data_IF_610832875482
#
_entry.id   IF_610832875482
#
_cell.length_a   1.000
_cell.length_b   1.000
_cell.length_c   1.000
_cell.angle_alpha   90.00
_cell.angle_beta   90.00
_cell.angle_gamma   90.00
#
_symmetry.space_group_name_H-M   'P 1'
#
loop_
_entity.id
_entity.type
_entity.pdbx_description
1 polymer ?
#
# COMPACT_ATOMS: atom_id res chain seq x y z
N UNK A 1 -10.53 -6.94 10.16
CA UNK A 1 -10.85 -6.97 11.18
C UNK A 1 -10.24 -7.56 12.21
N UNK A 2 -10.95 -7.95 13.28
CA UNK A 2 -10.21 -7.91 14.61
C UNK A 2 -10.91 -7.67 15.85
N UNK A 3 -10.29 -8.41 16.70
CA UNK A 3 -10.43 -8.27 18.26
C UNK A 3 -10.79 -6.54 18.80
N UNK A 4 -11.58 -6.21 19.67
CA UNK A 4 -11.72 -5.05 20.61
C UNK A 4 -10.80 -5.04 20.87
N UNK A 5 -10.09 -2.92 20.89
CA UNK A 5 -8.41 -2.78 21.23
C UNK A 5 -7.23 -3.65 20.67
N UNK A 6 -7.72 -4.36 19.42
CA UNK A 6 -6.38 -4.83 18.77
C UNK A 6 -5.55 -3.56 18.27
N UNK A 7 -6.12 -3.08 18.06
CA UNK A 7 -5.03 -1.37 17.39
C UNK A 7 -5.69 -1.56 15.73
N UNK A 8 -6.32 -1.51 15.08
CA UNK A 8 -6.93 -1.94 13.54
C UNK A 8 -7.21 -0.41 13.76
N UNK A 9 -8.00 0.75 14.32
CA UNK A 9 -7.87 2.29 13.69
C UNK A 9 -6.51 2.76 14.09
N UNK A 10 -5.71 2.49 15.19
CA UNK A 10 -4.43 2.94 15.02
C UNK A 10 -3.73 2.66 13.84
N UNK A 11 -3.68 1.42 13.17
CA UNK A 11 -3.07 0.95 12.30
C UNK A 11 -3.15 1.73 11.31
N UNK A 12 -4.62 2.28 11.09
CA UNK A 12 -5.52 2.79 10.16
C UNK A 12 -4.81 3.92 9.43
N UNK A 13 -4.54 5.52 10.84
CA UNK A 13 -4.27 6.38 10.71
C UNK A 13 -2.94 6.71 10.88
N UNK A 14 -2.08 5.86 11.02
CA UNK A 14 -0.66 5.44 11.39
C UNK A 14 -0.61 5.73 9.74
N UNK A 15 -0.83 4.62 8.92
CA UNK A 15 -0.50 4.44 7.73
C UNK A 15 -1.32 5.38 6.84
N UNK A 16 -2.37 5.81 6.48
CA UNK A 16 -3.35 6.59 5.39
C UNK A 16 -3.31 8.39 6.00
N UNK A 17 -3.27 8.57 7.52
CA UNK A 17 -3.34 9.32 7.94
C UNK A 17 -2.22 10.33 8.23
N UNK A 18 -0.69 9.43 8.53
CA UNK A 18 0.97 9.73 8.86
C UNK A 18 0.61 10.29 10.08
N UNK A 19 -0.26 9.78 11.03
CA UNK A 19 -0.81 9.96 12.49
C UNK A 19 0.45 9.92 13.43
N UNK A 20 1.25 10.33 14.11
CA UNK A 20 2.46 9.35 15.09
C UNK A 20 2.06 8.66 15.94
N UNK A 21 2.60 7.38 16.15
CA UNK A 21 2.36 6.80 16.80
C UNK A 21 1.83 6.81 18.15
N UNK A 22 2.57 7.94 19.24
CA UNK A 22 2.13 8.35 20.07
C UNK A 22 0.75 8.92 20.10
N UNK A 23 0.32 10.20 19.31
CA UNK A 23 -1.09 10.16 19.00
C UNK A 23 -2.23 9.39 19.56
N UNK A 24 -1.69 7.88 18.39
CA UNK A 24 -2.87 7.16 19.04
C UNK A 24 -3.13 6.78 19.71
N UNK A 25 -2.79 6.58 21.00
CA UNK A 25 -3.27 6.54 22.35
C UNK A 25 -4.11 7.05 22.70
N UNK A 26 -4.32 8.18 22.13
CA UNK A 26 -5.91 9.12 22.32
C UNK A 26 -6.86 8.85 21.68
N UNK A 27 -6.71 8.02 20.77
CA UNK A 27 -8.28 7.79 19.89
C UNK A 27 -9.10 6.69 20.75
N UNK A 28 -10.39 7.26 20.35
CA UNK A 28 -11.37 6.77 20.77
C UNK A 28 -12.18 5.40 20.21
N UNK A 29 -12.75 4.74 20.89
CA UNK A 29 -13.36 3.02 20.23
C UNK A 29 -14.04 3.19 19.17
N UNK A 30 -13.66 3.17 18.11
CA UNK A 30 -14.67 2.52 17.00
C UNK A 30 -16.65 2.03 16.77
N UNK A 31 -17.29 2.84 16.64
CA UNK A 31 -18.24 1.79 17.36
C UNK A 31 -19.08 2.12 15.96
N UNK A 32 -18.86 2.40 15.00
CA UNK A 32 -19.39 2.26 13.57
C UNK A 32 -18.70 1.41 12.27
N UNK A 33 -19.19 1.18 11.43
CA UNK A 33 -17.76 0.76 10.14
C UNK A 33 -17.28 1.48 9.71
N UNK A 34 -16.26 2.41 9.60
CA UNK A 34 -15.65 3.30 8.61
C UNK A 34 -15.18 3.22 7.66
N UNK A 35 -15.88 3.34 6.58
CA UNK A 35 -14.83 3.13 5.30
C UNK A 35 -14.61 4.54 4.93
N UNK A 36 -13.40 4.18 4.56
CA UNK A 36 -12.18 5.13 3.88
C UNK A 36 -11.85 5.06 2.44
N UNK A 37 -11.91 5.91 1.73
CA UNK A 37 -11.82 5.70 0.11
C UNK A 37 -10.44 6.32 0.37
N UNK A 38 -9.34 5.75 -0.35
CA UNK A 38 -7.86 6.09 -0.40
C UNK A 38 -7.92 6.51 -1.85
N UNK A 39 -7.96 7.58 -2.29
CA UNK A 39 -7.29 8.01 -3.58
C UNK A 39 -6.15 8.03 -3.60
N UNK A 40 -4.91 7.20 -3.80
CA UNK A 40 -3.95 7.22 -4.49
C UNK A 40 -3.11 6.36 -5.82
N UNK A 41 -2.61 5.93 -6.35
CA UNK A 41 -2.04 5.11 -7.09
C UNK A 41 -3.09 3.85 -7.20
N UNK A 42 -3.45 3.09 -6.13
CA UNK A 42 -3.93 2.13 -6.05
C UNK A 42 -5.16 2.50 -5.19
N UNK A 43 -6.50 2.79 -6.30
CA UNK A 43 -7.79 2.84 -5.36
C UNK A 43 -8.18 1.51 -4.53
N UNK A 44 -7.84 1.82 -3.32
CA UNK A 44 -8.36 1.19 -2.66
C UNK A 44 -9.17 1.80 -1.24
N UNK A 45 -10.28 0.38 -0.92
CA UNK A 45 -11.50 1.15 -0.09
C UNK A 45 -10.86 0.44 1.29
N UNK A 46 -10.72 1.31 2.38
CA UNK A 46 -9.93 0.29 3.87
C UNK A 46 -11.23 0.10 4.80
N UNK A 47 -11.69 -0.95 5.37
CA UNK A 47 -13.27 -0.68 5.93
C UNK A 47 -12.27 -1.38 7.31
N UNK A 48 -12.85 -0.35 8.17
CA UNK A 48 -12.83 -0.79 9.82
C UNK A 48 -14.05 -0.94 10.30
N UNK A 49 -14.08 -1.84 10.71
CA UNK A 49 -15.17 -3.02 11.70
C UNK A 49 -14.99 -2.91 13.36
N UNK A 50 -15.90 -2.52 14.13
CA UNK A 50 -15.80 -2.22 15.18
C UNK A 50 -15.89 -3.95 15.46
N UNK A 51 -14.53 -4.07 16.69
CA UNK A 51 -14.47 -5.26 17.80
C UNK A 51 -15.88 -5.58 18.38
N UNK A 52 -17.22 -4.99 18.62
CA UNK A 52 -18.08 -5.51 19.21
C UNK A 52 -19.18 -6.19 17.89
N UNK A 53 -19.13 -5.92 16.58
CA UNK A 53 -20.16 -6.72 15.86
C UNK A 53 -19.98 -8.12 15.60
N UNK A 54 -20.97 -8.77 16.30
CA UNK A 54 -20.88 -10.12 15.88
C UNK A 54 -21.13 -10.02 14.35
N UNK A 55 -20.30 -10.83 13.51
CA UNK A 55 -20.61 -10.92 12.23
C UNK A 55 -21.89 -12.01 11.85
N UNK A 56 -22.09 -12.42 12.87
CA UNK A 56 -23.37 -13.12 12.97
C UNK A 56 -24.53 -12.89 13.08
N UNK A 57 -24.71 -11.53 12.84
CA UNK A 57 -26.21 -11.02 12.80
C UNK A 57 -26.45 -10.94 11.37
N UNK A 58 -27.68 -11.52 11.21
CA UNK A 58 -28.31 -11.61 9.72
C UNK A 58 -28.35 -10.48 9.00
N UNK A 59 -28.26 -8.72 10.12
CA UNK A 59 -28.59 -7.48 9.57
C UNK A 59 -27.60 -7.04 8.44
N UNK A 60 -26.18 -7.67 8.17
CA UNK A 60 -24.97 -7.18 8.02
C UNK A 60 -24.74 -8.54 6.49
N UNK A 61 -25.10 -8.00 5.31
CA UNK A 61 -25.30 -8.81 4.04
C UNK A 61 -23.85 -9.17 3.75
N UNK A 62 -23.34 -10.50 4.32
CA UNK A 62 -21.92 -10.77 4.20
C UNK A 62 -21.74 -10.98 3.00
N UNK A 63 -22.31 -11.66 2.01
CA UNK A 63 -22.56 -11.25 0.33
C UNK A 63 -21.97 -10.23 -0.41
N UNK A 64 -22.42 -8.55 0.18
CA UNK A 64 -22.00 -7.45 0.53
C UNK A 64 -20.67 -7.00 0.86
N UNK A 65 -20.69 -7.86 2.09
CA UNK A 65 -18.85 -7.41 2.88
C UNK A 65 -17.79 -7.88 2.27
N UNK A 66 -17.79 -9.08 1.46
CA UNK A 66 -16.95 -10.37 1.14
C UNK A 66 -17.06 -10.16 -0.37
N UNK A 67 -18.27 -9.95 -1.17
CA UNK A 67 -17.74 -10.42 -2.84
C UNK A 67 -16.87 -9.69 -3.46
N UNK A 68 -17.27 -8.02 -3.27
CA UNK A 68 -16.04 -7.77 -3.68
C UNK A 68 -14.92 -7.11 -3.14
N UNK A 69 -13.94 -7.96 -2.03
CA UNK A 69 -13.16 -7.76 -1.66
C UNK A 69 -12.01 -8.77 -2.00
N UNK A 70 -10.35 -7.89 -2.78
CA UNK A 70 -9.44 -8.97 -2.79
C UNK A 70 -8.75 -9.62 -1.85
N UNK A 71 -8.96 -8.96 -0.30
CA UNK A 71 -7.79 -9.58 0.60
C UNK A 71 -8.56 -9.12 1.68
N UNK A 72 -8.60 -10.18 2.55
CA UNK A 72 -9.41 -9.93 4.04
C UNK A 72 -7.92 -9.89 5.30
N UNK A 73 -7.83 -8.86 5.59
CA UNK A 73 -6.77 -8.41 7.25
C UNK A 73 -7.37 -8.80 8.29
N UNK A 74 -7.24 -9.53 8.70
CA UNK A 74 -7.32 -9.99 10.43
C UNK A 74 -6.27 -9.66 11.56
N UNK A 75 -6.56 -8.73 12.35
CA UNK A 75 -5.44 -8.08 13.33
C UNK A 75 -5.66 -8.91 14.97
N UNK A 76 -4.76 -9.70 15.29
CA UNK A 76 -4.50 -10.14 16.65
C UNK A 76 -3.63 -9.43 17.72
N UNK A 77 -4.11 -9.30 18.47
CA UNK A 77 -3.17 -8.76 19.44
C UNK A 77 -2.70 -10.08 20.36
N UNK A 78 -1.07 -9.56 19.93
CA UNK A 78 -0.12 -10.44 20.60
C UNK A 78 0.46 -10.73 22.14
N UNK A 79 -0.41 -9.26 22.70
CA UNK A 79 -0.02 -8.97 24.28
C UNK A 79 -0.87 -8.86 24.72
N UNK A 80 -2.22 -9.83 24.51
CA UNK A 80 -3.65 -10.09 24.76
C UNK A 80 -3.86 -11.69 24.67
N UNK A 81 -4.78 -11.99 25.64
CA UNK A 81 -5.37 -13.36 25.37
C UNK A 81 -5.98 -13.94 24.01
N UNK A 82 -4.97 -13.80 22.93
CA UNK A 82 -5.59 -14.36 21.46
C UNK A 82 -6.20 -15.52 21.28
N UNK A 83 -6.55 -16.74 22.18
CA UNK A 83 -7.61 -17.61 21.99
C UNK A 83 -8.80 -17.47 21.32
N UNK A 84 -9.24 -15.90 22.41
CA UNK A 84 -10.68 -15.69 21.26
C UNK A 84 -10.56 -15.02 19.95
N UNK A 85 -9.57 -14.50 20.04
CA UNK A 85 -9.48 -14.32 18.38
C UNK A 85 -9.20 -15.19 17.67
N UNK A 86 -8.37 -15.94 18.15
CA UNK A 86 -8.22 -17.30 16.70
C UNK A 86 -9.72 -17.96 16.10
N UNK A 87 -10.40 -18.08 17.47
CA UNK A 87 -11.68 -18.61 17.52
C UNK A 87 -12.95 -17.68 16.58
N UNK A 88 -12.51 -16.27 17.14
CA UNK A 88 -13.40 -15.36 15.64
C UNK A 88 -12.47 -15.60 14.36
N UNK A 89 -10.93 -15.44 14.45
CA UNK A 89 -10.60 -15.62 12.98
C UNK A 89 -11.02 -16.92 12.15
N UNK A 90 -11.03 -18.05 13.07
CA UNK A 90 -11.95 -19.43 12.13
C UNK A 90 -13.08 -18.62 11.87
N UNK A 91 -14.10 -18.75 12.32
CA UNK A 91 -15.24 -18.07 11.87
C UNK A 91 -15.47 -17.78 11.00
N UNK A 92 -14.39 -16.55 10.89
CA UNK A 92 -14.67 -15.42 9.70
C UNK A 92 -14.25 -15.74 8.54
N UNK A 93 -13.02 -16.89 8.73
CA UNK A 93 -12.39 -17.14 7.67
C UNK A 93 -13.15 -18.35 7.02
N UNK A 94 -14.09 -19.35 7.50
CA UNK A 94 -14.98 -20.09 6.90
C UNK A 94 -16.03 -19.80 6.26
N UNK A 95 -16.52 -18.37 7.25
CA UNK A 95 -17.70 -17.48 6.41
C UNK A 95 -17.29 -17.02 5.01
N UNK A 96 -15.89 -16.18 5.19
CA UNK A 96 -15.47 -15.40 3.88
C UNK A 96 -15.01 -16.45 2.64
N UNK A 97 -14.96 -17.60 3.08
CA UNK A 97 -14.45 -18.39 1.75
C UNK A 97 -15.68 -19.37 1.39
N UNK A 98 -17.01 -19.44 1.93
CA UNK A 98 -17.88 -20.03 1.46
C UNK A 98 -18.80 -18.62 0.38
N UNK A 99 -18.16 -17.37 0.40
CA UNK A 99 -18.90 -16.28 -0.38
C UNK A 99 -17.69 -16.11 -1.59
N UNK A 100 -16.48 -16.28 -1.02
CA UNK A 100 -15.48 -15.56 -2.00
C UNK A 100 -14.08 -16.57 -1.82
N UNK A 101 -13.94 -17.96 -2.98
CA UNK A 101 -12.91 -18.93 -2.25
C UNK A 101 -11.62 -17.92 -3.19
N UNK A 102 -11.66 -16.75 -3.59
CA UNK A 102 -10.81 -16.18 -4.28
C UNK A 102 -9.66 -15.04 -3.54
N UNK A 103 -10.14 -14.74 -2.00
CA UNK A 103 -9.99 -13.72 -0.84
C UNK A 103 -8.80 -14.33 -0.57
N UNK A 104 -7.20 -13.30 -0.50
CA UNK A 104 -6.36 -13.86 0.02
C UNK A 104 -6.73 -13.64 1.59
N UNK A 105 -6.15 -14.11 2.90
CA UNK A 105 -6.42 -14.22 4.21
C UNK A 105 -4.93 -13.87 4.57
N UNK A 106 -5.09 -12.87 5.30
CA UNK A 106 -3.83 -12.21 5.53
C UNK A 106 -4.16 -11.82 7.54
N UNK A 107 -3.21 -12.31 8.41
CA UNK A 107 -2.81 -12.61 9.85
C UNK A 107 -2.32 -11.19 10.07
N UNK A 108 -2.50 -10.12 10.67
CA UNK A 108 -1.36 -9.41 11.39
C UNK A 108 -1.53 -9.84 12.79
N UNK A 109 -0.16 -10.26 13.04
CA UNK A 109 0.08 -10.04 14.43
C UNK A 109 0.76 -8.68 15.23
N UNK A 110 -0.02 -8.15 16.25
CA UNK A 110 0.28 -6.66 16.18
C UNK A 110 0.32 -6.50 17.56
N UNK A 111 1.24 -5.19 17.51
CA UNK A 111 1.80 -5.13 19.08
C UNK A 111 3.09 -6.27 19.60
N UNK A 112 3.90 -6.42 18.66
CA UNK A 112 4.79 -7.30 18.99
C UNK A 112 6.29 -6.51 19.50
N UNK A 113 5.61 -4.75 20.29
CA UNK A 113 6.70 -3.88 19.94
C UNK A 113 7.47 -4.11 21.18
N UNK A 114 6.26 -4.79 22.70
CA UNK A 114 7.12 -4.57 23.57
C UNK A 114 7.85 -6.60 23.96
N UNK A 115 7.72 -7.43 23.30
CA UNK A 115 8.15 -8.51 23.00
C UNK A 115 9.60 -8.68 22.36
N UNK A 116 10.46 -10.05 23.34
CA UNK A 116 11.54 -10.45 22.47
C UNK A 116 11.66 -11.27 21.41
N UNK A 117 12.62 -11.15 20.68
CA UNK A 117 12.14 -11.81 19.17
C UNK A 117 12.18 -13.16 19.51
N UNK A 118 13.04 -14.21 20.62
CA UNK A 118 12.37 -15.25 20.56
C UNK A 118 11.27 -15.53 21.08
N UNK A 119 10.48 -14.82 21.76
CA UNK A 119 8.87 -14.90 22.19
C UNK A 119 8.05 -14.50 20.49
N UNK A 120 8.76 -13.76 20.15
CA UNK A 120 7.91 -13.12 18.63
C UNK A 120 7.68 -14.54 17.56
N UNK A 121 8.56 -15.36 17.76
CA UNK A 121 9.01 -16.22 16.74
C UNK A 121 8.14 -17.50 17.46
N UNK A 122 8.05 -17.59 18.70
CA UNK A 122 7.21 -18.89 19.13
C UNK A 122 6.11 -18.65 19.03
N UNK A 123 5.72 -17.01 19.11
CA UNK A 123 4.07 -16.88 19.32
C UNK A 123 3.87 -16.86 18.11
N UNK A 124 4.69 -16.68 17.05
CA UNK A 124 4.00 -16.46 15.44
C UNK A 124 4.07 -18.73 15.09
N UNK A 125 4.88 -18.99 15.59
CA UNK A 125 4.80 -20.40 15.51
C UNK A 125 3.45 -21.23 16.28
N UNK A 126 3.15 -20.85 17.56
CA UNK A 126 2.39 -21.10 18.21
C UNK A 126 0.93 -20.60 17.61
N UNK A 127 0.71 -19.60 17.01
CA UNK A 127 -0.30 -18.78 16.25
C UNK A 127 -0.95 -19.65 14.90
N UNK A 128 0.32 -20.16 13.76
CA UNK A 128 0.02 -20.53 13.18
C UNK A 128 0.22 -22.30 12.99
N UNK A 129 0.48 -22.85 14.27
CA UNK A 129 0.18 -24.18 14.32
C UNK A 129 -1.61 -24.26 14.72
N UNK A 130 -1.52 -23.85 15.43
CA UNK A 130 -3.32 -23.94 16.01
C UNK A 130 -4.11 -23.30 15.08
N UNK A 131 -3.69 -22.46 14.19
CA UNK A 131 -4.65 -22.30 13.38
C UNK A 131 -4.80 -23.03 12.22
N UNK A 132 -3.89 -23.98 11.79
CA UNK A 132 -3.50 -24.86 10.65
C UNK A 132 -4.08 -26.25 11.23
N UNK A 133 -3.96 -26.29 12.60
CA UNK A 133 -4.76 -27.73 13.18
C UNK A 133 -6.36 -27.28 13.20
N UNK A 134 -6.97 -26.42 13.21
CA UNK A 134 -8.00 -26.12 13.23
C UNK A 134 -8.75 -25.94 11.93
N UNK A 135 -8.01 -25.22 11.04
CA UNK A 135 -8.12 -25.74 9.33
C UNK A 135 -8.28 -26.70 9.03
N UNK A 136 -7.37 -27.73 9.25
CA UNK A 136 -7.26 -28.86 8.87
C UNK A 136 -8.73 -29.89 9.45
N UNK A 137 -8.91 -29.91 10.40
CA UNK A 137 -10.62 -30.16 11.19
C UNK A 137 -11.62 -30.12 10.14
N UNK A 138 -11.87 -29.17 9.35
CA UNK A 138 -12.56 -28.50 9.41
C UNK A 138 -12.42 -29.24 6.89
N UNK A 139 -11.48 -29.68 6.66
CA UNK A 139 -11.04 -30.16 5.37
C UNK A 139 -10.82 -28.73 4.50
N UNK A 140 -10.33 -28.05 5.14
CA UNK A 140 -10.19 -26.53 4.53
C UNK A 140 -8.31 -26.26 3.95
N UNK A 141 -7.92 -27.51 3.77
CA UNK A 141 -6.60 -27.56 3.33
C UNK A 141 -5.82 -26.59 2.16
N UNK A 142 -6.99 -25.94 1.07
CA UNK A 142 -6.56 -25.18 0.47
C UNK A 142 -6.95 -23.62 0.53
N UNK A 143 -6.84 -23.43 2.08
CA UNK A 143 -6.90 -21.99 2.55
C UNK A 143 -5.37 -21.34 2.72
N UNK A 144 -4.82 -20.87 2.27
CA UNK A 144 -3.53 -20.22 2.46
C UNK A 144 -3.69 -18.83 3.23
N UNK A 145 -3.56 -19.01 4.57
CA UNK A 145 -3.15 -18.00 5.24
C UNK A 145 -1.95 -17.60 5.86
N UNK A 146 -1.56 -15.76 5.06
CA UNK A 146 -0.25 -15.31 5.70
C UNK A 146 0.07 -14.85 6.92
N UNK A 147 1.51 -14.71 7.41
CA UNK A 147 0.81 -13.76 9.26
C UNK A 147 2.48 -12.97 8.77
N UNK A 148 2.02 -12.01 9.48
CA UNK A 148 2.99 -10.83 9.60
C UNK A 148 2.82 -10.67 11.15
N UNK A 149 4.29 -9.97 11.60
CA UNK A 149 4.57 -9.75 12.83
C UNK A 149 4.45 -7.98 12.41
N UNK A 150 3.59 -7.50 13.04
CA UNK A 150 3.53 -5.98 12.91
C UNK A 150 3.33 -5.02 14.01
N UNK A 151 4.37 -3.86 14.21
CA UNK A 151 4.18 -2.73 15.11
C UNK A 151 3.86 -1.42 14.28
N UNK A 152 2.95 -0.55 15.10
CA UNK A 152 2.89 0.78 14.98
C UNK A 152 4.07 1.47 15.14
N UNK A 153 5.04 1.04 15.70
CA UNK A 153 6.10 2.02 16.01
C UNK A 153 7.10 1.63 15.30
N UNK A 154 7.42 0.50 14.85
CA UNK A 154 8.18 0.38 13.59
C UNK A 154 7.51 0.40 12.26
N UNK A 155 8.36 0.58 11.47
CA UNK A 155 7.73 0.78 9.48
C UNK A 155 7.51 -0.98 9.25
N UNK A 156 7.19 -2.01 10.47
CA UNK A 156 6.96 -3.33 9.93
C UNK A 156 5.36 -3.80 9.24
N UNK A 157 4.15 -2.88 9.87
CA UNK A 157 3.29 -2.23 9.49
C UNK A 157 3.11 -1.90 7.92
N UNK A 158 4.47 -1.01 7.55
CA UNK A 158 3.61 -0.74 5.71
C UNK A 158 4.87 -1.79 5.35
N UNK A 159 5.43 -2.12 5.91
CA UNK A 159 6.28 -3.81 4.96
C UNK A 159 4.84 -5.07 4.66
N UNK A 160 4.14 -5.34 5.67
CA UNK A 160 2.84 -6.14 6.04
C UNK A 160 2.29 -5.69 5.12
N UNK A 161 1.65 -4.59 5.03
CA UNK A 161 1.03 -3.82 4.30
C UNK A 161 1.08 -3.84 2.37
N UNK A 162 2.23 -3.66 2.27
CA UNK A 162 2.88 -3.59 0.87
C UNK A 162 2.89 -4.87 0.11
N UNK A 163 3.37 -6.14 1.26
CA UNK A 163 2.88 -7.64 0.45
C UNK A 163 1.32 -7.64 0.48
N UNK A 164 0.76 -7.53 1.60
CA UNK A 164 -1.12 -7.32 1.06
C UNK A 164 -1.34 -7.00 -0.08
N UNK A 165 -1.33 -6.02 -0.50
CA UNK A 165 -1.53 -4.81 -1.42
C UNK A 165 -0.67 -5.46 -2.74
N UNK A 166 0.63 -5.89 -2.92
CA UNK A 166 1.45 -6.58 -3.79
C UNK A 166 0.17 -8.19 -4.51
N UNK A 167 -0.26 -8.28 -3.53
CA UNK A 167 -0.82 -9.93 -3.73
C UNK A 167 -2.00 -9.35 -4.97
N UNK A 168 -2.64 -7.98 -3.92
CA UNK A 168 -4.06 -7.65 -4.60
C UNK A 168 -4.06 -7.35 -6.08
N UNK A 169 -2.34 -7.03 -7.02
CA UNK A 169 -1.98 -6.21 -8.01
C UNK A 169 -2.08 -7.77 -9.00
N UNK A 170 -2.95 -7.76 -9.92
CA UNK A 170 -2.48 -9.02 -10.92
C UNK A 170 -1.40 -8.78 -11.80
N UNK A 171 -0.93 -7.36 -12.60
CA UNK A 171 -0.01 -7.19 -12.83
C UNK A 171 1.39 -7.40 -11.86
N UNK A 172 1.82 -7.50 -11.27
CA UNK A 172 2.96 -7.90 -9.94
C UNK A 172 3.93 -8.43 -11.17
N UNK A 173 3.95 -9.52 -11.69
CA UNK A 173 4.47 -10.19 -12.64
C UNK A 173 5.37 -9.40 -13.13
N UNK A 174 4.62 -8.69 -14.06
CA UNK A 174 5.43 -7.63 -15.05
C UNK A 174 6.02 -6.32 -14.33
N UNK A 175 5.59 -6.22 -13.23
CA UNK A 175 6.18 -5.23 -12.79
C UNK A 175 7.66 -5.55 -12.03
N UNK A 176 7.69 -6.49 -11.79
CA UNK A 176 9.06 -7.12 -11.02
C UNK A 176 10.27 -6.85 -11.70
N UNK A 177 9.49 -8.05 -13.37
CA UNK A 177 10.19 -8.05 -14.28
C UNK A 177 10.89 -7.03 -14.73
N UNK A 178 10.23 -5.62 -15.04
CA UNK A 178 10.99 -4.41 -15.67
C UNK A 178 11.42 -4.18 -14.56
N UNK A 179 11.68 -3.97 -13.34
CA UNK A 179 12.27 -3.74 -11.82
C UNK A 179 13.54 -4.54 -12.12
N UNK A 180 13.65 -5.87 -12.43
CA UNK A 180 14.42 -6.74 -12.69
C UNK A 180 15.69 -6.69 -13.96
N UNK A 181 14.85 -6.27 -15.05
CA UNK A 181 15.66 -5.83 -16.31
C UNK A 181 16.26 -4.08 -15.81
N UNK A 182 15.77 -3.57 -15.07
CA UNK A 182 16.01 -2.03 -14.74
C UNK A 182 17.30 -2.19 -13.90
N UNK A 183 17.31 -3.36 -12.60
CA UNK A 183 18.47 -3.53 -11.81
C UNK A 183 19.63 -4.47 -12.74
N UNK A 184 19.22 -5.21 -13.49
CA UNK A 184 20.62 -5.86 -14.27
C UNK A 184 21.20 -5.08 -15.08
N UNK A 185 20.11 -3.85 -15.93
CA UNK A 185 21.20 -3.26 -16.61
C UNK A 185 21.94 -1.96 -16.03
N UNK A 186 21.51 -1.54 -14.85
CA UNK A 186 21.97 -0.67 -14.51
C UNK A 186 23.10 -1.12 -13.18
N UNK A 187 23.19 -2.11 -12.89
CA UNK A 187 24.12 -2.72 -11.71
C UNK A 187 23.42 -1.87 -10.19
N UNK A 188 22.27 -1.87 -10.48
CA UNK A 188 21.49 -1.24 -8.92
C UNK A 188 21.35 -2.83 -8.24
N UNK A 189 21.43 -2.61 -6.83
CA UNK A 189 21.46 -3.46 -6.38
C UNK A 189 20.11 -4.21 -5.42
N UNK A 190 18.87 -3.15 -4.96
CA UNK A 190 17.84 -3.21 -4.72
C UNK A 190 17.20 -1.82 -5.55
N UNK A 191 15.80 -2.51 -5.89
CA UNK A 191 14.88 -1.36 -6.42
C UNK A 191 13.26 -1.83 -5.88
N UNK A 192 13.01 -0.35 -5.20
CA UNK A 192 11.29 -0.37 -4.88
C UNK A 192 10.76 0.93 -5.21
N UNK A 193 9.42 0.60 -5.58
CA UNK A 193 8.40 1.02 -6.56
C UNK A 193 7.34 1.64 -5.21
N UNK A 194 7.57 2.84 -4.76
CA UNK A 194 6.96 3.69 -3.39
C UNK A 194 5.80 4.14 -4.44
N UNK A 195 4.63 4.04 -3.44
CA UNK A 195 3.62 5.48 -3.24
C UNK A 195 4.26 6.30 -2.48
N UNK A 196 4.45 7.91 -2.73
CA UNK A 196 4.83 8.96 -1.57
C UNK A 196 3.83 8.85 -1.05
N UNK A 197 2.42 9.02 -1.11
CA UNK A 197 1.52 9.33 0.10
C UNK A 197 1.74 8.40 1.29
N UNK A 198 1.33 7.09 0.85
CA UNK A 198 0.96 5.72 1.43
C UNK A 198 2.44 4.82 2.36
N UNK A 199 3.62 5.44 1.59
CA UNK A 199 5.03 5.11 1.99
C UNK A 199 4.88 3.16 1.71
N UNK A 200 3.66 3.03 0.65
CA UNK A 200 3.73 1.62 0.21
C UNK A 200 4.43 1.35 -0.61
N UNK A 201 5.50 0.34 -0.97
CA UNK A 201 5.73 0.21 -2.12
C UNK A 201 5.07 -1.26 -2.65
N UNK A 202 4.45 -0.59 -4.20
CA UNK A 202 3.67 -1.78 -5.03
C UNK A 202 4.64 -2.76 -5.20
N UNK A 203 6.11 -2.32 -5.48
CA UNK A 203 6.64 -3.42 -6.54
C UNK A 203 8.10 -3.37 -5.84
N UNK A 204 8.92 -4.77 -6.15
CA UNK A 204 10.03 -4.40 -5.83
C UNK A 204 10.82 -4.98 -6.68
N UNK A 205 12.09 -5.81 -6.79
CA UNK A 205 12.65 -6.64 -7.49
C UNK A 205 13.16 -7.92 -6.66
N UNK A 206 13.32 -8.80 -7.08
CA UNK A 206 13.32 -10.65 -7.09
C UNK A 206 14.06 -10.67 -6.14
N UNK A 207 15.35 -9.85 -5.67
CA UNK A 207 16.19 -9.84 -4.19
C UNK A 207 15.47 -9.91 -3.24
N UNK A 208 15.73 -10.58 -2.13
CA UNK A 208 15.19 -10.12 -0.62
C UNK A 208 14.92 -8.99 -0.25
N UNK A 209 13.45 -8.70 0.47
CA UNK A 209 13.49 -7.37 0.74
C UNK A 209 14.38 -7.48 2.47
N UNK A 210 14.94 -6.60 2.27
CA UNK A 210 15.84 -6.29 3.97
C UNK A 210 15.24 -4.83 4.55
N UNK A 211 14.60 -5.51 6.33
CA UNK A 211 13.97 -4.39 6.85
C UNK A 211 14.60 -3.38 6.87
N UNK A 212 16.10 -2.88 7.04
CA UNK A 212 16.78 -1.76 7.25
C UNK A 212 16.82 -1.38 5.43
N UNK A 213 17.09 -1.76 4.76
CA UNK A 213 16.85 -1.09 3.40
C UNK A 213 15.80 -0.48 3.25
N UNK A 214 14.31 -1.19 3.70
CA UNK A 214 13.10 -0.47 3.15
C UNK A 214 13.20 0.88 4.41
N UNK A 215 13.59 0.32 5.71
CA UNK A 215 13.45 1.84 6.22
C UNK A 215 14.09 3.13 6.09
N UNK A 216 15.42 3.02 5.70
CA UNK A 216 16.26 3.87 4.71
C UNK A 216 15.50 4.48 3.90
N UNK A 217 14.70 3.68 2.99
CA UNK A 217 13.98 4.01 1.81
C UNK A 217 12.94 5.08 1.88
N UNK A 218 12.07 4.91 3.09
CA UNK A 218 11.06 5.74 3.54
C UNK A 218 11.64 6.90 4.34
N UNK A 219 12.39 6.84 4.73
CA UNK A 219 12.90 7.94 5.42
C UNK A 219 13.34 8.91 4.79
N UNK A 220 14.23 8.25 3.26
CA UNK A 220 14.54 8.85 2.19
C UNK A 220 13.16 9.78 1.66
N UNK A 221 12.61 9.79 1.94
CA UNK A 221 11.33 9.64 0.78
C UNK A 221 10.69 10.73 2.02
N UNK A 222 10.64 11.04 3.16
CA UNK A 222 9.98 11.79 4.00
C UNK A 222 11.23 12.81 3.96
N UNK A 223 12.25 13.24 3.92
CA UNK A 223 13.28 14.27 4.08
C UNK A 223 13.09 14.50 2.47
N UNK A 224 12.67 13.89 1.47
CA UNK A 224 13.08 14.69 0.33
C UNK A 224 11.62 15.58 0.01
N UNK A 225 10.65 14.78 0.61
CA UNK A 225 8.63 15.15 0.79
C UNK A 225 9.25 16.90 1.51
N UNK A 226 9.38 16.74 2.70
CA UNK A 226 9.89 17.78 3.70
C UNK A 226 10.42 18.83 3.38
N UNK A 227 11.44 18.68 2.61
CA UNK A 227 12.58 19.68 1.84
C UNK A 227 11.43 20.15 0.66
N UNK A 228 11.38 19.66 -0.32
CA UNK A 228 10.37 19.86 -1.33
C UNK A 228 9.16 20.53 -0.41
N UNK A 229 8.59 20.53 0.22
CA UNK A 229 7.57 21.49 1.07
C UNK A 229 8.10 22.46 1.23
N UNK A 230 9.32 22.67 2.00
CA UNK A 230 9.84 24.31 2.33
C UNK A 230 10.60 24.99 1.33
N UNK A 231 10.90 24.66 0.23
CA UNK A 231 11.81 24.91 -0.47
C UNK A 231 11.29 24.67 -2.21
N UNK A 232 10.38 23.91 -2.41
CA UNK A 232 9.53 23.63 -3.35
C UNK A 232 8.21 24.82 -3.74
N UNK A 233 8.52 25.17 -2.91
CA UNK A 233 7.22 26.46 -2.94
C UNK A 233 7.89 27.67 -3.80
N UNK A 234 8.00 27.68 -4.74
CA UNK A 234 8.50 28.68 -5.41
C UNK A 234 7.05 29.75 -5.40
N UNK A 235 7.73 30.58 -4.95
CA UNK A 235 6.83 31.98 -4.52
C UNK A 235 5.02 31.96 -4.93
N UNK A 236 4.41 31.41 -3.98
CA UNK A 236 2.88 32.10 -3.67
C UNK A 236 2.81 32.47 -2.29
N UNK A 237 3.82 33.29 -2.01
CA UNK A 237 4.07 35.13 -0.54
C UNK A 237 4.31 36.08 -1.80
N UNK A 238 3.78 36.26 -2.32
CA UNK A 238 3.41 38.12 -2.92
C UNK A 238 2.20 37.69 -3.59
N UNK A 239 1.17 38.42 -2.87
CA UNK A 239 0.43 39.03 -3.38
C UNK A 239 -0.94 39.35 -2.64
N UNK A 240 -0.54 39.94 -1.32
CA UNK A 240 -2.03 40.49 -0.34
C UNK A 240 -2.27 41.70 -0.08
N UNK A 241 -1.31 42.40 -1.03
CA UNK A 241 -1.53 44.43 -0.70
C UNK A 241 -0.96 44.62 -2.16
N UNK A 242 -2.10 44.90 -3.08
CA UNK A 242 -2.07 45.67 -4.10
C UNK A 242 -3.98 45.58 -4.66
N UNK A 243 -4.60 46.26 -4.19
CA UNK A 243 -5.94 46.44 -4.90
C UNK A 243 -6.23 47.49 -5.97
N UNK A 244 -5.81 47.87 -6.99
CA UNK A 244 -6.11 48.55 -7.73
C UNK A 244 -4.94 48.75 -8.92
N UNK A 245 -5.80 48.82 -9.67
CA UNK A 245 -6.30 48.74 -11.38
C UNK A 245 -4.88 49.65 -11.97
N UNK A 246 -4.63 48.98 -13.34
CA UNK A 246 -4.73 49.36 -14.19
C UNK A 246 -4.21 48.10 -15.83
N UNK A 247 -4.99 48.36 -16.57
CA UNK A 247 -4.72 47.52 -18.09
C UNK A 247 -3.43 47.88 -18.36
N UNK A 248 -2.69 46.98 -19.02
CA UNK A 248 -2.48 46.81 -20.73
C UNK A 248 -2.08 45.65 -21.11
N UNK A 249 -2.28 44.85 -22.25
CA UNK A 249 -1.07 44.43 -22.94
C UNK A 249 0.36 43.18 -21.98
N UNK A 250 -0.42 42.13 -22.48
CA UNK A 250 0.71 40.84 -22.22
C UNK A 250 0.01 39.84 -21.79
N UNK A 251 0.18 38.41 -22.86
CA UNK A 251 -0.49 37.28 -22.43
C UNK A 251 -0.70 36.78 -21.24
N UNK A 252 -2.54 36.71 -20.64
CA UNK A 252 -2.61 35.98 -19.79
C UNK A 252 -1.88 34.71 -19.74
N UNK A 253 -0.98 34.23 -19.55
CA UNK A 253 -0.26 33.25 -18.92
C UNK A 253 -1.28 32.43 -18.40
N UNK A 254 -1.71 30.98 -18.56
CA UNK A 254 -2.57 29.90 -18.17
C UNK A 254 -1.74 29.59 -16.60
N UNK A 255 -2.36 29.20 -16.13
CA UNK A 255 -2.59 28.97 -14.39
C UNK A 255 -2.09 27.52 -14.58
N UNK A 256 -0.69 27.40 -14.93
CA UNK A 256 -0.03 26.29 -14.56
C UNK A 256 0.00 25.38 -12.80
N UNK A 257 -1.30 24.66 -12.77
CA UNK A 257 -1.01 23.62 -12.17
C UNK A 257 0.01 22.67 -12.17
N UNK A 258 0.51 22.72 -10.75
CA UNK A 258 2.13 22.07 -10.78
C UNK A 258 1.84 20.28 -11.12
N UNK A 259 2.00 20.46 -12.51
CA UNK A 259 1.78 19.84 -12.99
C UNK A 259 3.28 18.48 -13.97
N UNK A 260 4.09 20.12 -14.56
CA UNK A 260 5.40 18.91 -15.26
C UNK A 260 6.58 19.25 -14.27
N UNK A 261 6.65 19.61 -13.24
CA UNK A 261 7.82 19.67 -12.36
C UNK A 261 7.52 18.35 -11.28
N UNK A 262 6.93 17.64 -11.51
CA UNK A 262 6.60 16.87 -10.16
C UNK A 262 7.08 15.53 -10.99
N UNK A 263 6.98 15.37 -12.22
CA UNK A 263 7.68 14.44 -13.08
C UNK A 263 9.04 14.11 -13.19
N UNK A 264 10.06 15.15 -12.79
CA UNK A 264 11.13 14.95 -12.74
C UNK A 264 11.85 15.05 -11.18
N UNK A 265 10.78 15.00 -10.34
CA UNK A 265 11.60 14.97 -8.86
C UNK A 265 12.65 13.70 -8.74
N UNK A 266 13.64 14.47 -8.94
CA UNK A 266 15.22 13.48 -8.55
C UNK A 266 16.23 14.04 -7.40
N UNK A 267 16.29 12.55 -6.79
CA UNK A 267 17.22 12.94 -5.55
C UNK A 267 18.56 11.79 -5.35
N UNK A 268 19.21 12.28 -4.93
CA UNK A 268 20.34 11.66 -4.52
C UNK A 268 21.30 11.65 -3.08
N UNK A 269 21.04 10.42 -2.40
CA UNK A 269 21.78 10.73 -0.92
C UNK A 269 22.89 9.77 -1.11
N UNK A 270 24.53 10.30 -1.00
CA UNK A 270 25.28 9.42 -0.70
C UNK A 270 25.59 9.41 0.60
N UNK A 271 25.94 7.84 0.83
CA UNK A 271 26.32 7.64 2.62
C UNK A 271 27.87 7.29 2.70
N UNK A 272 28.12 7.59 3.92
CA UNK A 272 29.46 7.17 4.44
C UNK A 272 30.52 5.59 3.81
N UNK A 273 29.38 4.94 3.89
CA UNK A 273 29.65 3.38 3.09
C UNK A 273 29.59 3.47 2.21
N UNK A 274 29.96 4.39 1.20
CA UNK A 274 30.07 4.18 -0.65
C UNK A 274 28.26 3.70 -1.10
N UNK A 275 27.83 3.57 -0.38
CA UNK A 275 26.38 3.33 -0.63
C UNK A 275 25.26 4.67 -1.16
N UNK A 276 24.71 4.73 -2.31
CA UNK A 276 23.74 5.92 -2.85
C UNK A 276 22.35 5.12 -2.94
N UNK A 277 21.70 6.21 -2.43
CA UNK A 277 20.17 5.84 -2.52
C UNK A 277 19.81 7.38 -3.62
N UNK A 278 19.38 6.64 -4.64
CA UNK A 278 18.65 7.75 -5.60
C UNK A 278 17.32 7.26 -5.59
N UNK A 279 16.51 8.78 -5.33
CA UNK A 279 14.96 8.52 -5.51
C UNK A 279 14.40 9.60 -7.09
N UNK A 280 13.89 8.53 -7.64
CA UNK A 280 13.36 9.41 -9.38
C UNK A 280 11.70 9.10 -8.44
N UNK A 281 11.11 10.54 -9.38
CA UNK A 281 9.39 10.31 -9.42
C UNK A 281 9.16 9.67 -10.87
N UNK A 282 8.47 8.86 -11.12
CA UNK A 282 7.91 7.56 -11.93
C UNK A 282 6.73 8.72 -11.97
N UNK A 283 5.42 8.98 -11.47
CA UNK A 283 3.93 10.03 -11.75
C UNK A 283 3.57 10.35 -10.37
N UNK A 284 2.91 11.23 -10.25
CA UNK A 284 2.18 12.46 -9.39
C UNK A 284 2.47 10.99 -8.31
N UNK A 285 2.18 9.81 -8.55
CA UNK A 285 2.16 9.13 -6.63
C UNK A 285 3.25 8.61 -6.30
N UNK A 286 4.02 7.93 -7.93
CA UNK A 286 4.57 6.91 -7.55
C UNK A 286 6.35 7.62 -7.70
N UNK A 287 7.33 6.83 -6.77
CA UNK A 287 8.54 7.28 -6.98
C UNK A 287 9.47 5.74 -6.86
N UNK A 288 10.06 5.32 -7.66
CA UNK A 288 11.53 4.70 -7.81
C UNK A 288 12.31 4.90 -6.25
N UNK A 289 13.04 4.26 -5.95
CA UNK A 289 14.24 4.47 -4.68
C UNK A 289 14.50 3.44 -5.07
N UNK A 290 16.06 3.61 -5.48
CA UNK A 290 16.97 2.72 -5.61
C UNK A 290 18.33 2.55 -4.72
N UNK A 291 18.91 1.73 -4.16
CA UNK A 291 19.75 1.46 -3.78
C UNK A 291 21.26 0.91 -4.55
N UNK A 292 22.16 1.61 -4.74
CA UNK A 292 23.43 1.34 -5.29
C UNK A 292 24.96 1.45 -4.84
N UNK A 293 26.11 0.83 -5.44
CA UNK A 293 26.98 1.44 -4.81
C UNK A 293 27.94 2.51 -5.98
N UNK A 294 28.39 3.23 -5.06
CA UNK A 294 29.61 4.62 -5.40
C UNK A 294 30.30 3.88 -6.77
N UNK A 295 30.53 3.18 -7.16
CA UNK A 295 31.36 2.14 -7.98
C UNK A 295 30.36 2.28 -9.71
N UNK A 296 29.24 2.14 -8.99
CA UNK A 296 28.27 1.80 -10.58
C UNK A 296 27.54 3.12 -10.82
N UNK A 297 28.14 4.33 -9.93
CA UNK A 297 27.05 5.77 -10.04
C UNK A 297 28.27 6.39 -11.07
N UNK A 298 29.57 5.90 -11.89
CA UNK A 298 30.38 6.71 -12.52
C UNK A 298 29.56 6.45 -14.31
N UNK A 299 28.16 5.87 -14.33
CA UNK A 299 27.87 5.59 -15.21
C UNK A 299 26.33 5.98 -15.45
N UNK A 300 26.01 7.12 -14.23
CA UNK A 300 24.84 7.72 -14.29
C UNK A 300 23.89 8.43 -15.89
N UNK A 301 24.43 8.84 -16.67
CA UNK A 301 23.93 8.46 -18.05
C UNK A 301 23.39 7.30 -18.60
N UNK A 302 23.92 6.32 -18.14
CA UNK A 302 23.41 5.06 -18.76
C UNK A 302 22.24 4.75 -17.34
N UNK A 303 22.50 5.18 -16.00
CA UNK A 303 20.86 5.25 -15.40
C UNK A 303 20.10 5.69 -15.75
N UNK A 304 20.08 7.22 -16.08
CA UNK A 304 19.34 7.80 -16.62
C UNK A 304 18.45 7.60 -17.71
N UNK A 305 19.18 7.15 -19.00
CA UNK A 305 18.33 6.47 -20.02
C UNK A 305 17.32 4.95 -19.60
N UNK A 306 18.16 4.03 -18.58
CA UNK A 306 17.33 3.20 -18.31
C UNK A 306 15.94 3.67 -17.80
N UNK A 307 16.14 4.43 -16.65
CA UNK A 307 15.49 4.96 -16.26
C UNK A 307 14.25 5.57 -17.01
N UNK A 308 14.60 6.35 -17.94
CA UNK A 308 13.31 7.09 -18.91
C UNK A 308 12.68 6.07 -19.59
N UNK A 309 13.39 4.73 -19.97
CA UNK A 309 13.11 3.54 -20.88
C UNK A 309 11.93 2.86 -19.60
N UNK A 310 12.07 2.54 -18.12
CA UNK A 310 11.47 1.92 -17.78
C UNK A 310 9.91 3.27 -17.18
N UNK A 311 10.23 4.14 -17.06
CA UNK A 311 8.81 4.99 -16.92
C UNK A 311 8.53 5.09 -17.79
N UNK A 312 8.58 4.98 -19.11
CA UNK A 312 7.52 4.94 -19.99
C UNK A 312 6.71 3.14 -19.92
N UNK A 313 7.64 2.27 -20.18
CA UNK A 313 7.43 1.17 -19.75
C UNK A 313 5.82 0.84 -18.85
N UNK A 314 6.47 1.99 -17.62
CA UNK A 314 5.22 2.16 -16.56
C UNK A 314 3.96 2.75 -17.06
N UNK A 315 3.87 3.73 -17.88
CA UNK A 315 3.17 4.04 -18.58
C UNK A 315 2.49 3.48 -19.15
N UNK A 316 2.70 2.66 -20.37
CA UNK A 316 2.19 1.82 -21.33
C UNK A 316 1.63 0.43 -20.59
N UNK A 317 1.85 0.61 -19.54
CA UNK A 317 1.80 -0.95 -18.96
C UNK A 317 0.28 -0.80 -17.79
N UNK A 318 0.25 0.64 -17.49
CA UNK A 318 -1.05 1.22 -16.83
C UNK A 318 -2.04 2.07 -18.04
N UNK A 319 -1.76 1.94 -19.17
CA UNK A 319 -2.60 2.65 -20.11
C UNK A 319 -3.38 1.14 -20.67
N UNK A 320 -2.62 0.13 -20.75
CA UNK A 320 -3.08 -1.11 -21.13
C UNK A 320 -4.61 -1.24 -20.21
N UNK A 321 -4.20 -1.18 -18.77
CA UNK A 321 -5.07 -1.51 -17.30
C UNK A 321 -5.86 -0.41 -17.58
N UNK A 322 -6.05 0.79 -17.97
CA UNK A 322 -7.15 1.32 -18.07
C UNK A 322 -8.30 0.99 -19.41
N UNK A 323 -7.58 0.63 -20.48
CA UNK A 323 -7.92 0.12 -21.60
C UNK A 323 -9.05 -0.79 -21.45
N UNK A 324 -8.39 -1.96 -20.94
CA UNK A 324 -8.80 -3.23 -20.07
C UNK A 324 -10.32 -2.93 -19.38
N UNK A 325 -9.87 -2.04 -18.61
CA UNK A 325 -10.88 -1.98 -17.57
C UNK A 325 -12.09 -1.46 -18.32
N UNK A 326 -12.14 0.00 -19.27
CA UNK A 326 -12.82 0.15 -19.99
C UNK A 326 -12.93 -0.83 -20.86
N UNK A 327 -12.72 -1.23 -21.20
CA UNK A 327 -13.31 -2.82 -22.53
C UNK A 327 -14.48 -3.49 -21.46
N UNK A 328 -13.53 -3.90 -19.84
CA UNK A 328 -14.52 -4.54 -19.60
C UNK A 328 -15.77 -4.27 -18.48
N UNK A 329 -15.83 -2.83 -18.96
CA UNK A 329 -17.38 -1.36 -18.13
C UNK A 329 -18.04 -1.67 -19.47
N UNK A 330 -17.30 -1.74 -20.96
CA UNK A 330 -18.04 -1.68 -21.70
C UNK A 330 -19.16 -2.56 -22.14
N UNK A 331 -17.99 -3.91 -21.85
CA UNK A 331 -19.02 -5.44 -22.17
C UNK A 331 -19.62 -5.79 -20.74
N UNK A 332 -19.65 -5.09 -19.58
CA UNK A 332 -20.53 -5.15 -18.79
C UNK A 332 -21.71 -4.33 -18.82
N UNK A 333 -21.66 -3.19 -19.54
CA UNK A 333 -23.32 -2.85 -20.16
C UNK A 333 -23.57 -3.07 -21.42
N UNK A 334 -22.72 -3.86 -22.30
CA UNK A 334 -23.91 -4.30 -23.32
C UNK A 334 -24.70 -5.77 -22.77
N UNK A 335 -23.88 -5.95 -21.67
CA UNK A 335 -24.78 -7.47 -21.25
C UNK A 335 -25.89 -6.93 -20.36
N UNK A 336 -26.11 -5.68 -19.75
CA UNK A 336 -27.12 -5.24 -19.33
C UNK A 336 -28.36 -5.15 -20.30
N UNK A 337 -27.96 -4.89 -21.47
CA UNK A 337 -28.88 -3.86 -22.33
C UNK A 337 -29.61 -5.55 -22.60
N UNK A 338 -28.96 -6.08 -22.95
CA UNK A 338 -29.32 -7.50 -23.74
C UNK A 338 -29.97 -8.06 -22.42
N UNK A 339 -30.11 -7.87 -21.16
CA UNK A 339 -30.82 -8.67 -20.07
C UNK A 339 -32.40 -8.14 -20.36
N UNK A 340 -32.42 -6.31 -20.32
CA UNK A 340 -33.57 -5.99 -20.49
C UNK A 340 -34.75 -6.05 -21.77
N UNK A 341 -33.89 -6.35 -22.49
CA UNK A 341 -34.56 -6.37 -23.85
C UNK A 341 -34.87 -7.76 -23.74
N UNK A 342 -34.83 -8.99 -23.21
CA UNK A 342 -35.09 -10.54 -23.01
C UNK A 342 -36.39 -10.23 -22.29
N UNK A 343 -36.83 -9.44 -21.18
CA UNK A 343 -37.89 -9.33 -20.02
C UNK A 343 -38.70 -8.39 -20.77
N UNK A 344 -38.98 -8.07 -21.99
CA UNK A 344 -39.92 -7.61 -23.04
C UNK A 344 -40.62 -7.52 -24.01
N UNK A 345 -40.48 -9.17 -24.07
CA UNK A 345 -41.23 -9.67 -25.30
C UNK A 345 -42.38 -10.65 -24.86
#
# INVERSE_FOLDING_TARGET
MGQRRSGKSSIQKVVFHKMPANETLFLESTNKIVKEDITSFIDFQVWDFPGQINYFDSAYDSNMIFGDYGALIFVIDAQDDYIEALNRLHHTVTRAYKVNPDLSFEVFIHKVDALSDEYKIDTQRDIQQRITDELADYDMEHVRLNFYLTSIYDHSIFEAFSKVIQKLIPQLPTLENLLNILCANSGIEKAFLFDVNSKIYIATDSSPVDMQSYEICSDMIDVIVDISEIYGRTNSFRDDFDQSQTDTNGHTGDYGTTTETANDASSLIKLNNGMILCLRGVNRFLALVCLLRSDNFEKHGLIDYNFQCFKEAIADVFELKRRNAERMKHERMGLIENVDDSVGG
#
